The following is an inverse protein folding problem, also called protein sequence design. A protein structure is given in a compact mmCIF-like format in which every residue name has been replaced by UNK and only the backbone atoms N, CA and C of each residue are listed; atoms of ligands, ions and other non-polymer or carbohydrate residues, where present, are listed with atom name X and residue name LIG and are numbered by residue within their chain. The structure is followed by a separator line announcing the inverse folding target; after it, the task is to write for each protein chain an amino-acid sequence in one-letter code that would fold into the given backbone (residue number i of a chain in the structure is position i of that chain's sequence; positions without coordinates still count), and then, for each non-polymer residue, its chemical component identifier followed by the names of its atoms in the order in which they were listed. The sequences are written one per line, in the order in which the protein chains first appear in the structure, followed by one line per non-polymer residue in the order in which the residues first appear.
data_IF_034217511416
#
_entry.id   IF_034217511416
#
_cell.length_a   1.000
_cell.length_b   1.000
_cell.length_c   1.000
_cell.angle_alpha   90.00
_cell.angle_beta   90.00
_cell.angle_gamma   90.00
#
_symmetry.space_group_name_H-M   'P 1'
#
loop_
_entity.id
_entity.type
_entity.pdbx_description
1 polymer ?
#
# COMPACT_ATOMS: atom_id res chain seq x y z
N UNK A 1 44.37 2.85 -5.43
CA UNK A 1 43.92 1.92 -4.00
C UNK A 1 42.83 2.79 -3.65
N UNK A 2 41.51 3.17 -3.79
CA UNK A 2 40.63 3.84 -3.53
C UNK A 2 39.90 2.82 -2.06
N UNK A 3 40.16 2.55 -1.26
CA UNK A 3 39.04 2.03 -0.06
C UNK A 3 37.76 2.57 -0.17
N UNK A 4 36.72 1.89 -1.09
CA UNK A 4 35.50 2.31 -1.15
C UNK A 4 34.76 1.44 0.26
N UNK A 5 35.15 1.79 1.54
CA UNK A 5 34.38 0.86 2.77
C UNK A 5 33.15 1.93 2.74
N UNK A 6 32.17 1.45 2.58
CA UNK A 6 30.55 1.16 2.77
C UNK A 6 30.46 0.30 3.76
N UNK A 7 30.00 0.35 5.30
CA UNK A 7 29.50 -0.23 6.61
C UNK A 7 29.00 -1.52 5.75
N UNK A 8 28.75 -2.73 6.17
CA UNK A 8 27.62 -3.42 5.92
C UNK A 8 26.51 -3.39 6.55
N UNK A 9 25.94 -2.27 5.71
CA UNK A 9 24.69 -2.17 6.09
C UNK A 9 23.46 -3.19 5.89
N UNK A 10 22.73 -3.60 7.10
CA UNK A 10 21.34 -4.66 6.63
C UNK A 10 20.23 -3.58 6.76
N UNK A 11 19.08 -4.03 6.39
CA UNK A 11 17.88 -3.49 6.38
C UNK A 11 17.28 -4.25 7.54
N UNK A 12 17.06 -3.94 8.35
CA UNK A 12 15.63 -4.71 9.33
C UNK A 12 14.73 -4.88 8.63
N UNK A 13 13.71 -6.19 9.20
CA UNK A 13 12.14 -6.30 8.52
C UNK A 13 11.60 -5.32 8.42
N UNK A 14 10.87 -5.04 7.00
CA UNK A 14 10.21 -4.08 6.75
C UNK A 14 8.95 -3.86 7.81
N UNK A 15 8.71 -2.64 8.22
CA UNK A 15 7.54 -2.59 9.31
C UNK A 15 6.01 -3.33 8.46
N UNK A 16 5.23 -3.68 9.20
CA UNK A 16 3.54 -4.31 8.35
C UNK A 16 2.90 -2.95 7.59
N UNK A 17 3.13 -3.25 6.29
CA UNK A 17 2.40 -2.40 5.34
C UNK A 17 0.63 -2.71 5.37
N UNK A 18 0.03 -1.74 5.71
CA UNK A 18 -1.40 -1.79 5.63
C UNK A 18 -2.25 -1.94 4.13
N UNK A 19 -1.54 -1.15 3.19
CA UNK A 19 -1.36 -2.03 1.97
C UNK A 19 -1.62 -3.22 1.26
N UNK A 20 -0.04 -3.92 1.83
CA UNK A 20 0.64 -5.03 0.87
C UNK A 20 0.79 -5.96 2.45
N UNK A 21 1.23 -7.26 1.63
CA UNK A 21 2.08 -8.34 2.32
C UNK A 21 2.74 -8.67 1.38
N UNK A 22 3.44 -9.20 2.46
CA UNK A 22 5.04 -10.23 1.18
C UNK A 22 4.37 -11.72 0.78
N UNK A 23 5.09 -11.47 -0.43
CA UNK A 23 4.59 -12.06 -1.51
C UNK A 23 5.22 -13.86 -0.76
N UNK A 24 6.22 -13.72 -0.20
CA UNK A 24 6.67 -14.39 0.27
C UNK A 24 7.20 -14.46 1.78
N UNK A 25 6.29 -15.35 2.78
CA UNK A 25 6.62 -14.49 4.39
C UNK A 25 8.50 -15.15 4.52
N UNK A 26 8.97 -14.47 5.76
CA UNK A 26 10.21 -15.25 6.24
C UNK A 26 10.43 -14.44 7.61
N UNK A 27 11.19 -15.30 8.78
CA UNK A 27 11.45 -14.84 9.88
C UNK A 27 12.24 -14.58 10.06
N UNK A 28 13.16 -14.26 8.71
CA UNK A 28 14.94 -13.27 8.92
C UNK A 28 13.98 -12.07 9.00
N UNK A 29 15.32 -11.32 10.04
CA UNK A 29 15.35 -9.97 10.68
C UNK A 29 16.16 -8.86 10.45
N UNK A 30 16.88 -9.26 9.46
CA UNK A 30 18.31 -8.29 9.09
C UNK A 30 18.36 -9.11 7.68
N UNK A 31 18.29 -8.15 6.91
CA UNK A 31 18.79 -8.57 4.98
C UNK A 31 20.15 -7.63 4.63
N UNK A 32 20.80 -7.56 3.81
CA UNK A 32 22.00 -7.29 3.46
C UNK A 32 21.18 -6.09 2.39
N UNK A 33 22.42 -5.09 2.28
CA UNK A 33 21.89 -4.39 1.06
C UNK A 33 21.93 -4.66 -0.35
N UNK A 34 21.14 -3.81 -1.04
CA UNK A 34 20.57 -4.55 -2.35
C UNK A 34 19.58 -5.94 -2.41
N UNK A 35 19.26 -6.80 -1.25
CA UNK A 35 18.40 -7.81 -1.13
C UNK A 35 17.11 -7.28 -1.29
N UNK A 36 16.01 -7.72 -1.98
CA UNK A 36 14.81 -6.93 -2.91
C UNK A 36 13.40 -7.88 -2.02
N UNK A 37 12.69 -7.73 -1.60
CA UNK A 37 11.51 -8.66 -1.12
C UNK A 37 10.52 -8.02 -1.63
N UNK A 38 9.26 -9.09 -2.27
CA UNK A 38 9.17 -9.26 -2.97
C UNK A 38 7.25 -8.48 -2.05
N UNK A 39 5.95 -8.27 -2.85
CA UNK A 39 5.13 -7.64 -2.15
C UNK A 39 3.92 -7.73 -2.68
N UNK A 40 2.35 -8.05 -2.25
CA UNK A 40 1.26 -8.27 -3.41
C UNK A 40 0.30 -7.08 -2.55
N UNK A 41 -0.35 -6.64 -3.39
CA UNK A 41 -1.53 -5.62 -2.42
C UNK A 41 -2.44 -6.38 -1.72
N UNK A 42 -3.19 -5.78 -0.70
CA UNK A 42 -4.29 -6.25 -0.06
C UNK A 42 -5.27 -6.45 -0.29
N UNK A 43 -6.54 -7.00 -0.38
CA UNK A 43 -7.82 -7.41 -0.68
C UNK A 43 -8.01 -5.60 -0.39
N UNK A 44 -9.07 -5.17 -1.56
CA UNK A 44 -9.76 -3.71 -0.96
C UNK A 44 -8.37 -2.88 -2.08
N UNK A 45 -7.32 -3.15 -2.68
CA UNK A 45 -6.30 -2.45 -3.19
C UNK A 45 -6.46 -3.12 -4.65
N UNK A 46 -5.94 -2.45 -5.66
CA UNK A 46 -6.00 -3.09 -7.05
C UNK A 46 -4.58 -4.16 -7.03
N UNK A 47 -5.07 -5.43 -7.72
CA UNK A 47 -4.32 -6.28 -7.47
C UNK A 47 -2.40 -6.31 -7.98
N UNK A 48 -2.27 -5.77 -7.69
CA UNK A 48 -0.23 -5.82 -7.79
C UNK A 48 0.44 -6.29 -7.12
N UNK A 49 1.57 -6.81 -8.06
CA UNK A 49 3.03 -7.19 -7.09
C UNK A 49 4.06 -6.23 -7.44
N UNK A 50 4.67 -6.70 -6.38
CA UNK A 50 5.89 -4.70 -6.33
C UNK A 50 7.02 -5.59 -5.68
N UNK A 51 8.34 -5.09 -5.64
CA UNK A 51 9.38 -5.44 -4.79
C UNK A 51 10.02 -4.28 -4.04
N UNK A 52 10.63 -4.09 -2.64
CA UNK A 52 10.72 -3.05 -2.33
C UNK A 52 12.43 -3.56 -1.96
N UNK A 53 13.38 -2.62 -1.94
CA UNK A 53 14.88 -2.84 -2.28
C UNK A 53 15.82 -2.44 -1.19
N UNK A 54 16.60 -3.04 -0.36
CA UNK A 54 17.21 -2.66 0.85
C UNK A 54 18.21 -1.56 0.37
N UNK A 55 18.24 -0.45 0.82
CA UNK A 55 18.87 0.73 0.01
C UNK A 55 20.17 0.69 0.66
N UNK A 56 21.52 1.35 0.33
CA UNK A 56 22.80 1.43 0.26
C UNK A 56 22.88 2.62 2.15
N UNK A 57 21.98 3.25 2.08
CA UNK A 57 21.75 3.92 3.54
C UNK A 57 20.50 3.23 4.77
N UNK A 58 20.70 1.91 4.52
CA UNK A 58 20.28 1.13 5.30
C UNK A 58 18.70 0.84 5.70
N UNK A 59 17.74 1.98 4.78
CA UNK A 59 16.42 1.84 4.58
C UNK A 59 15.83 1.31 3.19
N UNK A 60 14.76 0.52 3.24
CA UNK A 60 13.50 0.03 2.20
C UNK A 60 13.34 1.13 0.97
N UNK A 61 13.63 0.82 0.36
CA UNK A 61 12.72 1.76 -0.65
C UNK A 61 11.22 1.82 -0.83
N UNK A 62 10.72 3.28 -1.02
CA UNK A 62 9.57 3.40 -0.56
C UNK A 62 8.52 2.73 -1.76
N UNK A 63 7.48 2.28 -0.85
CA UNK A 63 6.21 1.37 -1.41
C UNK A 63 4.91 2.44 -1.02
N UNK A 64 5.28 3.42 -0.81
CA UNK A 64 3.94 4.35 -1.16
C UNK A 64 3.16 4.62 -2.50
N UNK A 65 1.90 4.73 -2.06
CA UNK A 65 1.18 4.82 -3.91
C UNK A 65 1.22 4.22 -4.69
N UNK A 66 2.09 2.83 -4.69
CA UNK A 66 2.21 1.53 -5.06
C UNK A 66 0.51 0.56 -4.98
N UNK A 67 -0.10 0.48 -3.95
CA UNK A 67 -1.16 -0.16 -3.86
C UNK A 67 -2.02 1.01 -4.17
N UNK A 68 -3.01 1.34 -4.96
CA UNK A 68 -3.69 2.34 -4.71
C UNK A 68 -5.02 1.63 -4.79
N UNK A 69 -6.29 2.01 -3.89
CA UNK A 69 -7.60 1.86 -3.58
C UNK A 69 -8.60 1.60 -4.62
N UNK A 70 -8.84 0.34 -4.67
CA UNK A 70 -10.24 0.14 -6.18
C UNK A 70 -11.48 1.08 -5.67
N UNK A 71 -11.57 1.56 -6.55
CA UNK A 71 -12.83 2.30 -7.05
C UNK A 71 -13.95 1.12 -6.55
N UNK A 72 -15.20 1.40 -5.86
CA UNK A 72 -16.20 0.70 -5.77
C UNK A 72 -17.42 1.10 -6.99
N UNK A 73 -17.09 2.16 -7.75
CA UNK A 73 -17.70 3.18 -8.96
C UNK A 73 -18.80 4.05 -8.00
N UNK A 74 -19.23 4.90 -8.64
CA UNK A 74 -20.55 5.98 -8.16
C UNK A 74 -21.63 4.91 -7.95
N UNK A 75 -22.63 4.80 -6.83
CA UNK A 75 -23.86 4.06 -6.71
C UNK A 75 -24.61 5.17 -7.62
N UNK A 76 -25.93 4.26 -8.14
CA UNK A 76 -26.86 5.21 -8.70
C UNK A 76 -27.63 5.83 -7.67
N UNK A 77 -28.19 6.95 -8.13
CA UNK A 77 -28.92 7.75 -6.77
C UNK A 77 -30.14 7.37 -6.83
N UNK A 78 -30.62 7.21 -5.48
CA UNK A 78 -31.78 7.03 -4.78
C UNK A 78 -33.03 7.30 -5.32
N UNK A 79 -34.01 6.70 -5.85
CA UNK A 79 -35.52 7.30 -6.20
C UNK A 79 -36.05 8.29 -5.35
N UNK A 80 -35.98 9.42 -5.50
CA UNK A 80 -36.93 10.48 -4.22
C UNK A 80 -35.66 10.70 -3.11
N UNK A 81 -34.90 10.25 -3.27
CA UNK A 81 -33.43 11.02 -2.21
C UNK A 81 -32.58 11.34 -3.10
N UNK A 82 -31.35 11.62 -2.23
CA UNK A 82 -29.92 11.95 -2.73
C UNK A 82 -28.92 11.11 -2.17
N UNK A 83 -27.63 11.10 -2.79
CA UNK A 83 -26.79 10.46 -2.05
C UNK A 83 -26.10 11.48 -2.13
N UNK A 84 -25.42 12.06 -0.38
CA UNK A 84 -24.07 12.50 -0.56
C UNK A 84 -22.88 11.82 -0.53
N UNK A 85 -21.92 12.33 -1.44
CA UNK A 85 -20.12 11.62 -1.48
C UNK A 85 -19.11 12.38 -0.62
N UNK A 86 -19.15 11.70 0.42
CA UNK A 86 -18.26 12.58 1.39
C UNK A 86 -17.08 12.55 0.95
N UNK A 87 -15.94 12.84 -0.20
CA UNK A 87 -14.48 12.73 -0.47
C UNK A 87 -14.69 11.64 -1.61
N UNK A 88 -14.65 10.19 -1.58
CA UNK A 88 -14.48 9.61 -3.02
C UNK A 88 -15.59 7.78 -2.78
N UNK A 89 -15.45 7.33 -3.74
CA UNK A 89 -16.13 6.02 -3.50
C UNK A 89 -15.34 4.57 -3.32
N UNK A 90 -13.83 5.09 -3.06
CA UNK A 90 -13.01 4.39 -2.90
C UNK A 90 -13.04 3.10 -1.67
N UNK A 91 -12.51 2.03 -1.59
CA UNK A 91 -12.37 1.01 -0.73
C UNK A 91 -12.22 1.94 0.63
N UNK A 92 -12.87 1.83 1.85
CA UNK A 92 -12.75 2.31 2.96
C UNK A 92 -13.57 3.50 2.99
N UNK A 93 -14.04 4.03 2.20
CA UNK A 93 -14.75 5.52 1.96
C UNK A 93 -16.25 4.73 2.58
N UNK A 94 -16.77 5.99 2.92
CA UNK A 94 -18.50 5.99 2.89
C UNK A 94 -19.02 6.92 2.89
N UNK A 95 -20.37 6.79 2.09
CA UNK A 95 -21.58 7.26 1.48
C UNK A 95 -22.35 7.75 2.49
N UNK A 96 -23.53 8.33 2.28
CA UNK A 96 -24.23 9.54 3.46
C UNK A 96 -25.85 9.03 2.07
N UNK A 97 -27.08 8.94 2.63
CA UNK A 97 -28.02 8.89 2.09
C UNK A 97 -29.45 10.05 2.59
N UNK A 98 -29.88 10.43 1.77
CA UNK A 98 -30.99 11.15 2.42
C UNK A 98 -32.24 11.36 1.73
N UNK A 99 -33.30 11.45 2.33
CA UNK A 99 -34.66 11.22 1.69
C UNK A 99 -34.62 12.44 1.52
N UNK A 100 -35.72 12.84 0.08
CA UNK A 100 -36.21 14.10 -0.06
C UNK A 100 -37.37 14.43 0.87
N UNK A 101 -37.91 15.78 0.80
CA UNK A 101 -39.08 16.07 1.86
C UNK A 101 -40.03 15.64 0.53
N UNK A 102 -41.54 15.27 1.61
CA UNK A 102 -42.53 15.19 0.69
C UNK A 102 -43.79 16.18 0.45
#
# INVERSE_FOLDING_TARGET
MSLWSWPPGKCKAPEQLPFAKPANPTDEYEFPIGTSLKYECRPGYQKRVFSITCLPNSVWSSAENICKRKSCGTPAEPLNGKMIVNGDTRFGSTVQYACNEG
#
